data_IF_775173169271
#
_entry.id   IF_775173169271
#
_cell.length_a   1.000
_cell.length_b   1.000
_cell.length_c   1.000
_cell.angle_alpha   90.00
_cell.angle_beta   90.00
_cell.angle_gamma   90.00
#
_symmetry.space_group_name_H-M   'P 1'
#
loop_
_entity.id
_entity.type
_entity.pdbx_description
1 polymer ?
#
# COMPACT_ATOMS: atom_id res chain seq x y z
N UNK A 1 -13.42 3.73 -1.96
CA UNK A 1 -13.26 3.92 -0.48
C UNK A 1 -13.22 2.96 0.31
N UNK A 2 -12.28 2.36 1.45
CA UNK A 2 -12.68 1.22 1.96
C UNK A 2 -12.89 1.56 3.43
N UNK A 3 -14.00 1.17 4.23
CA UNK A 3 -14.11 0.89 5.94
C UNK A 3 -13.47 -0.20 6.32
N UNK A 4 -12.35 0.05 7.31
CA UNK A 4 -11.74 -1.09 8.23
C UNK A 4 -13.03 -1.61 9.15
N UNK A 5 -12.58 -3.01 8.63
CA UNK A 5 -13.84 -4.22 9.24
C UNK A 5 -13.55 -4.30 10.81
N UNK A 6 -13.05 -3.44 11.85
CA UNK A 6 -12.64 -3.67 13.11
C UNK A 6 -12.77 -1.73 14.14
N UNK A 7 -11.97 -1.12 13.53
CA UNK A 7 -12.25 0.42 13.85
C UNK A 7 -13.17 1.37 13.06
N UNK A 8 -13.77 0.87 12.28
CA UNK A 8 -14.74 1.47 11.18
C UNK A 8 -14.10 2.57 10.41
N UNK A 9 -12.72 2.91 10.35
CA UNK A 9 -11.82 3.82 10.20
C UNK A 9 -12.13 4.19 8.30
N UNK A 10 -12.13 5.00 7.75
CA UNK A 10 -12.42 4.90 6.31
C UNK A 10 -10.90 5.22 5.71
N UNK A 11 -10.34 4.46 4.71
CA UNK A 11 -8.98 4.89 3.75
C UNK A 11 -9.34 4.68 2.28
N UNK A 12 -8.32 5.42 1.32
CA UNK A 12 -8.13 4.96 0.55
C UNK A 12 -7.66 3.67 0.35
N UNK A 13 -8.07 3.00 -1.17
CA UNK A 13 -8.06 1.71 -1.38
C UNK A 13 -8.15 1.86 -2.64
N UNK A 14 -6.88 2.06 -3.45
CA UNK A 14 -6.45 2.94 -4.53
C UNK A 14 -4.73 2.50 -4.63
N UNK A 15 -4.48 1.85 -6.17
CA UNK A 15 -2.66 1.41 -6.06
C UNK A 15 -2.53 1.56 -7.41
N UNK A 16 -2.12 2.35 -8.11
CA UNK A 16 -1.77 2.94 -9.46
C UNK A 16 -1.62 1.54 -10.30
N UNK A 17 -0.95 1.05 -10.39
CA UNK A 17 -0.51 -0.26 -11.04
C UNK A 17 -1.94 -1.47 -11.38
N UNK A 18 -2.57 -1.34 -10.43
CA UNK A 18 -3.45 -2.02 -10.12
C UNK A 18 -4.85 -2.46 -10.29
N UNK A 19 -5.02 -0.71 -10.48
CA UNK A 19 -6.79 0.46 -10.41
C UNK A 19 -6.41 0.01 -12.22
N UNK A 20 -7.95 -0.73 -12.57
CA UNK A 20 -7.93 -0.58 -14.62
C UNK A 20 -9.31 0.48 -14.74
N UNK A 21 -9.67 1.04 -13.78
CA UNK A 21 -10.89 2.22 -13.94
C UNK A 21 -11.62 1.75 -13.03
N UNK A 22 -12.48 3.32 -12.70
CA UNK A 22 -13.27 3.56 -11.83
C UNK A 22 -15.05 3.16 -12.18
N UNK A 23 -15.76 2.19 -12.29
CA UNK A 23 -17.19 1.58 -13.01
C UNK A 23 -18.01 2.71 -12.55
N UNK A 24 -18.64 2.92 -13.75
CA UNK A 24 -19.56 4.26 -14.42
C UNK A 24 -19.26 5.53 -14.64
N UNK A 25 -17.56 5.71 -14.67
CA UNK A 25 -16.52 6.65 -14.96
C UNK A 25 -16.01 6.40 -16.37
N UNK A 26 -16.17 7.54 -17.26
CA UNK A 26 -15.12 7.83 -18.35
C UNK A 26 -13.59 7.55 -18.41
N UNK A 27 -12.62 6.31 -19.14
CA UNK A 27 -11.54 5.87 -19.10
C UNK A 27 -10.90 7.41 -18.59
N UNK A 28 -10.62 7.79 -19.23
CA UNK A 28 -9.65 9.15 -18.79
C UNK A 28 -9.86 10.34 -18.14
N UNK A 29 -10.92 10.27 -17.35
CA UNK A 29 -11.41 10.30 -15.90
C UNK A 29 -10.87 9.57 -15.05
N UNK A 30 -11.34 8.45 -14.87
CA UNK A 30 -10.89 7.63 -13.75
C UNK A 30 -9.45 7.42 -13.74
N UNK A 31 -8.68 7.46 -15.16
CA UNK A 31 -7.39 7.59 -14.70
C UNK A 31 -6.08 8.84 -14.46
N UNK A 32 -7.63 9.60 -14.41
CA UNK A 32 -7.04 11.48 -14.31
C UNK A 32 -7.04 11.26 -12.15
N UNK A 33 -8.02 10.89 -12.11
CA UNK A 33 -8.77 10.42 -10.61
C UNK A 33 -7.57 9.27 -10.24
N UNK A 34 -7.57 7.95 -10.34
CA UNK A 34 -7.05 7.14 -10.06
C UNK A 34 -5.17 7.64 -9.43
N UNK A 35 -4.82 8.30 -10.71
CA UNK A 35 -2.92 9.09 -10.29
C UNK A 35 -3.34 9.90 -9.74
N UNK A 36 -4.20 11.07 -9.30
CA UNK A 36 -4.15 12.25 -8.48
C UNK A 36 -4.38 11.57 -6.72
N UNK A 37 -4.71 10.33 -6.85
CA UNK A 37 -5.19 9.85 -5.76
C UNK A 37 -3.72 8.47 -4.95
N UNK A 38 -3.31 8.31 -6.03
CA UNK A 38 -2.01 7.39 -6.11
C UNK A 38 -0.50 8.25 -6.08
N UNK A 39 -0.70 9.71 -6.27
CA UNK A 39 -0.11 10.45 -6.06
C UNK A 39 -0.38 11.53 -4.69
N UNK A 40 -1.67 11.71 -3.96
CA UNK A 40 -1.37 11.72 -2.42
C UNK A 40 -1.16 10.94 -2.00
N UNK A 41 -1.62 9.65 -1.57
CA UNK A 41 -1.22 8.44 -0.97
C UNK A 41 0.29 8.22 -0.69
N UNK A 42 1.73 8.35 -1.45
CA UNK A 42 2.76 8.83 -1.74
C UNK A 42 3.67 9.67 -0.93
N UNK A 43 2.59 11.36 -0.15
CA UNK A 43 3.61 12.29 0.08
C UNK A 43 3.88 11.80 1.32
N UNK A 44 5.45 12.75 1.26
CA UNK A 44 6.01 12.33 2.71
C UNK A 44 5.57 12.36 4.25
N UNK A 45 4.22 13.13 4.11
CA UNK A 45 3.61 13.22 5.37
C UNK A 45 2.84 11.97 5.82
N UNK A 46 2.43 11.02 4.67
CA UNK A 46 2.00 9.78 5.17
C UNK A 46 2.87 8.33 4.83
N UNK A 47 4.20 9.13 4.82
CA UNK A 47 5.40 7.86 4.64
C UNK A 47 5.86 7.47 5.69
N UNK A 48 5.82 6.15 6.44
CA UNK A 48 6.85 5.59 7.62
C UNK A 48 7.93 4.72 6.46
N UNK A 49 9.00 5.09 7.20
CA UNK A 49 10.18 4.38 6.16
C UNK A 49 11.37 3.72 7.68
N UNK A 50 11.11 2.50 7.60
CA UNK A 50 11.78 1.91 8.73
C UNK A 50 13.30 0.99 8.05
N UNK A 51 14.07 1.34 8.48
CA UNK A 51 15.95 0.92 8.75
C UNK A 51 15.95 -0.31 9.10
N UNK A 52 16.10 -1.89 8.19
CA UNK A 52 16.48 -2.88 9.00
C UNK A 52 17.16 -2.77 9.96
N UNK A 53 17.15 -3.74 10.67
CA UNK A 53 18.20 -4.53 11.38
C UNK A 53 17.70 -5.97 11.48
N UNK A 54 19.20 -6.50 11.40
CA UNK A 54 18.98 -8.29 12.07
C UNK A 54 18.23 -8.31 13.20
N UNK A 55 17.29 -8.93 13.36
CA UNK A 55 16.59 -9.63 14.90
C UNK A 55 15.25 -8.77 14.47
N UNK A 56 15.18 -7.85 13.39
CA UNK A 56 13.63 -6.16 13.81
C UNK A 56 12.57 -7.30 13.05
N UNK A 57 11.36 -7.22 13.96
CA UNK A 57 10.07 -7.48 13.44
C UNK A 57 8.86 -6.58 12.90
N UNK A 58 8.62 -6.37 12.09
CA UNK A 58 7.37 -4.94 11.69
C UNK A 58 6.47 -5.84 11.42
N UNK A 59 5.12 -5.23 12.10
CA UNK A 59 3.51 -5.83 11.55
C UNK A 59 3.33 -4.57 11.12
N UNK A 60 2.08 -4.36 9.67
CA UNK A 60 1.46 -3.64 9.64
C UNK A 60 0.09 -3.98 9.18
N UNK A 61 -1.30 -3.40 9.21
CA UNK A 61 -2.72 -3.36 9.04
C UNK A 61 -2.53 -3.47 7.45
N UNK A 62 -2.33 -4.66 6.91
CA UNK A 62 -2.77 -4.44 5.16
C UNK A 62 -3.96 -3.78 4.50
N UNK A 63 -5.24 -3.67 5.67
CA UNK A 63 -6.37 -2.85 5.05
C UNK A 63 -6.00 -1.13 4.95
N UNK A 64 -5.14 -0.53 5.86
CA UNK A 64 -5.05 0.47 5.47
C UNK A 64 -3.72 1.30 5.08
N UNK A 65 -2.72 0.16 4.85
CA UNK A 65 -1.21 0.66 4.61
C UNK A 65 -0.64 -0.11 3.24
N UNK A 66 0.10 0.94 2.41
CA UNK A 66 0.90 0.25 1.11
C UNK A 66 1.95 0.17 1.78
N UNK A 67 2.91 -0.62 1.25
CA UNK A 67 4.07 -0.75 1.17
C UNK A 67 5.30 -0.78 0.09
N UNK A 68 5.96 -0.39 -0.07
CA UNK A 68 6.96 -0.45 -1.05
C UNK A 68 8.62 -1.26 -0.93
N UNK A 69 9.22 -2.02 -1.04
CA UNK A 69 10.21 -2.55 -1.38
C UNK A 69 11.04 -1.03 -1.87
N UNK A 70 12.62 -0.88 -1.07
CA UNK A 70 13.26 -0.38 -1.69
C UNK A 70 14.97 -1.03 -1.79
N UNK A 71 15.16 -0.55 -3.14
CA UNK A 71 16.11 -1.92 -3.24
C UNK A 71 17.70 -0.53 -2.82
N UNK A 72 18.00 -0.78 -1.55
CA UNK A 72 18.68 -0.11 -0.79
C UNK A 72 20.09 -0.74 -0.63
N UNK A 73 20.42 -2.46 -1.62
CA UNK A 73 21.33 -2.84 -1.24
C UNK A 73 21.85 -3.49 -2.51
N UNK A 74 23.30 -3.23 -2.69
CA UNK A 74 24.26 -3.53 -4.36
C UNK A 74 24.57 -5.35 -3.92
N UNK A 75 24.08 -5.70 -5.23
CA UNK A 75 24.98 -7.04 -5.19
C UNK A 75 26.33 -6.83 -5.03
N UNK A 76 26.65 -7.82 -4.25
CA UNK A 76 26.45 -9.39 -4.16
C UNK A 76 25.67 -9.59 -2.54
N UNK A 77 25.46 -8.17 -2.85
CA UNK A 77 24.39 -8.17 -0.78
C UNK A 77 23.55 -9.30 -0.80
N UNK A 78 22.96 -10.21 -0.01
CA UNK A 78 21.50 -10.90 0.02
C UNK A 78 20.97 -10.15 0.96
N UNK A 79 19.41 -10.21 0.77
CA UNK A 79 18.95 -10.00 1.55
C UNK A 79 17.40 -10.57 1.67
N UNK A 80 17.46 -11.50 3.18
CA UNK A 80 16.57 -12.07 3.39
C UNK A 80 15.73 -12.04 4.31
N UNK A 81 14.63 -12.80 4.05
CA UNK A 81 13.20 -12.07 4.72
C UNK A 81 12.25 -13.19 5.32
N UNK A 82 11.62 -13.31 6.56
CA UNK A 82 10.47 -13.90 6.73
C UNK A 82 9.50 -13.43 6.80
N UNK A 83 7.97 -13.92 6.16
CA UNK A 83 6.91 -13.21 6.14
C UNK A 83 5.50 -14.16 6.59
N UNK A 84 5.37 -13.64 7.11
CA UNK A 84 3.91 -14.59 7.38
C UNK A 84 2.24 -13.46 6.91
N UNK A 85 1.58 -13.93 6.82
CA UNK A 85 0.09 -12.69 6.01
C UNK A 85 -0.95 -13.78 6.58
N UNK A 86 -1.68 -12.40 7.51
CA UNK A 86 -2.67 -13.15 8.03
C UNK A 86 -3.67 -12.41 6.79
N UNK A 87 -5.21 -13.71 6.94
CA UNK A 87 -6.02 -13.82 5.97
C UNK A 87 -6.72 -12.27 6.23
N UNK A 88 -7.80 -11.98 5.73
CA UNK A 88 -8.83 -10.81 5.53
C UNK A 88 -9.59 -11.29 4.81
N UNK A 89 -11.06 -9.67 5.65
CA UNK A 89 -12.67 -10.67 4.87
C UNK A 89 -11.84 -9.65 3.93
N UNK A 90 -13.39 -9.61 2.57
CA UNK A 90 -13.98 -9.24 1.63
C UNK A 90 -13.49 -7.55 1.68
N UNK A 91 -12.96 -6.23 0.70
CA UNK A 91 -13.09 -5.09 1.60
C UNK A 91 -14.94 -4.82 1.62
N UNK A 92 -15.19 -3.90 2.37
CA UNK A 92 -16.21 -3.29 2.09
C UNK A 92 -16.59 -2.07 1.69
#
# INVERSE_FOLDING_TARGET
MRTHPSTGRKCLYVMRDDCIGIDGMEPDEAEALIAALADHIVKPAFVYRHHWRPGDVLMWDNCMVQHRAIQDYDMPQRRLMHRTTMGGAVPA
#
